data_IF_018770301604
#
_entry.id   IF_018770301604
#
_cell.length_a   1.000
_cell.length_b   1.000
_cell.length_c   1.000
_cell.angle_alpha   90.00
_cell.angle_beta   90.00
_cell.angle_gamma   90.00
#
_symmetry.space_group_name_H-M   'P 1'
#
loop_
_entity.id
_entity.type
_entity.pdbx_description
1 polymer ?
#
# COMPACT_ATOMS: atom_id res chain seq x y z
N UNK A 1 0.44 0.86 -28.38
CA UNK A 1 0.59 2.06 -28.83
C UNK A 1 -0.28 3.05 -28.09
N UNK A 2 -0.40 4.21 -27.28
CA UNK A 2 -1.36 5.30 -27.23
C UNK A 2 -1.41 6.51 -27.50
N UNK A 3 -2.63 6.64 -28.49
CA UNK A 3 -2.72 7.93 -28.54
C UNK A 3 -3.39 9.07 -27.78
N UNK A 4 -3.91 9.76 -28.01
CA UNK A 4 -4.48 11.03 -27.42
C UNK A 4 -6.11 11.32 -28.32
N UNK A 5 -6.82 11.60 -27.29
CA UNK A 5 -8.14 12.03 -27.54
C UNK A 5 -8.84 12.71 -26.57
N UNK A 6 -8.65 14.59 -26.99
CA UNK A 6 -9.07 15.67 -25.98
C UNK A 6 -8.27 15.43 -25.01
N UNK A 7 -8.90 15.45 -23.84
CA UNK A 7 -8.40 14.93 -22.66
C UNK A 7 -7.68 14.28 -22.07
N UNK A 8 -7.71 13.15 -22.83
CA UNK A 8 -7.50 11.73 -22.62
C UNK A 8 -6.88 11.05 -22.98
N UNK A 9 -5.71 10.35 -22.69
CA UNK A 9 -4.87 9.11 -23.72
C UNK A 9 -5.65 8.02 -23.73
N UNK A 10 -5.70 7.02 -24.39
CA UNK A 10 -6.07 5.52 -24.89
C UNK A 10 -5.03 4.94 -25.92
N UNK A 11 -4.96 3.60 -24.86
CA UNK A 11 -4.36 2.33 -25.45
C UNK A 11 -5.07 1.37 -25.44
N UNK A 12 -4.96 0.53 -26.77
CA UNK A 12 -5.42 -1.14 -26.01
C UNK A 12 -4.01 -1.98 -25.81
N UNK A 13 -4.58 -3.07 -24.71
CA UNK A 13 -3.54 -3.73 -24.29
C UNK A 13 -3.67 -5.21 -25.42
N UNK A 14 -2.17 -5.54 -25.51
CA UNK A 14 -2.38 -6.80 -26.67
C UNK A 14 -1.06 -8.23 -26.11
N UNK A 15 -1.38 -8.66 -25.89
CA UNK A 15 -0.66 -10.09 -25.24
C UNK A 15 -1.37 -10.02 -23.58
N UNK A 16 -0.57 -11.02 -23.14
CA UNK A 16 -0.75 -11.25 -21.62
C UNK A 16 0.89 -10.85 -20.96
N UNK A 17 0.29 -9.60 -20.39
CA UNK A 17 2.10 -9.44 -19.69
C UNK A 17 1.81 -8.32 -18.04
N UNK A 18 2.31 -8.44 -17.39
CA UNK A 18 1.79 -8.11 -16.01
C UNK A 18 2.09 -6.45 -16.34
N UNK A 19 2.98 -6.01 -16.99
CA UNK A 19 2.99 -4.34 -17.32
C UNK A 19 3.35 -4.25 -18.38
N UNK A 20 2.30 -3.37 -18.51
CA UNK A 20 2.60 -2.49 -20.21
C UNK A 20 3.27 -1.57 -20.05
N UNK A 21 4.60 -0.70 -21.22
CA UNK A 21 4.83 0.52 -21.35
C UNK A 21 3.99 0.75 -22.82
N UNK A 22 3.17 1.73 -22.36
CA UNK A 22 2.50 2.52 -23.52
C UNK A 22 3.08 3.93 -24.10
N UNK A 23 3.62 4.18 -24.83
CA UNK A 23 4.35 5.46 -25.29
C UNK A 23 2.94 6.34 -25.88
N UNK A 24 2.78 7.63 -25.90
CA UNK A 24 1.62 8.48 -26.41
C UNK A 24 2.58 9.26 -27.17
N UNK A 25 2.74 9.28 -28.68
CA UNK A 25 3.19 10.39 -29.51
C UNK A 25 3.42 11.93 -29.32
N UNK A 26 1.89 11.89 -28.97
CA UNK A 26 1.07 13.33 -28.50
C UNK A 26 1.87 14.04 -27.66
N UNK A 27 2.42 13.99 -26.34
CA UNK A 27 2.69 14.44 -25.57
C UNK A 27 4.30 13.84 -24.99
N UNK A 28 5.11 13.02 -26.44
CA UNK A 28 6.55 12.62 -25.81
C UNK A 28 6.70 12.15 -24.69
N UNK A 29 5.65 11.19 -24.27
CA UNK A 29 5.89 10.71 -22.72
C UNK A 29 5.46 9.03 -22.89
N UNK A 30 6.20 8.70 -22.16
CA UNK A 30 5.51 6.48 -21.50
C UNK A 30 5.19 6.64 -20.77
N UNK A 31 4.30 5.40 -20.43
CA UNK A 31 3.21 5.35 -19.34
C UNK A 31 4.14 3.70 -18.88
N UNK A 32 3.57 3.67 -17.64
CA UNK A 32 3.29 2.37 -17.38
C UNK A 32 2.36 1.96 -16.48
N UNK A 33 1.83 0.91 -16.74
CA UNK A 33 0.41 0.59 -16.69
C UNK A 33 0.63 -1.57 -16.29
N UNK A 34 -0.41 -1.45 -14.74
CA UNK A 34 -0.34 -2.91 -14.62
C UNK A 34 -1.98 -3.68 -14.98
N UNK A 35 -1.25 -4.91 -16.08
CA UNK A 35 -1.53 -5.97 -16.56
C UNK A 35 -3.53 -6.00 -15.85
N UNK A 36 -3.54 -6.09 -14.68
CA UNK A 36 -5.06 -6.66 -14.02
C UNK A 36 -5.72 -5.19 -13.91
N UNK A 37 -4.92 -3.97 -13.57
CA UNK A 37 -5.47 -2.86 -13.49
C UNK A 37 -6.85 -2.56 -15.09
N UNK A 38 -6.19 -2.97 -15.95
CA UNK A 38 -6.97 -2.36 -17.02
C UNK A 38 -7.02 -3.47 -17.92
N UNK A 39 -8.37 -4.02 -18.16
CA UNK A 39 -8.71 -5.43 -19.15
C UNK A 39 -8.17 -5.25 -20.51
N UNK A 40 -8.56 -5.11 -21.40
CA UNK A 40 -8.22 -4.69 -22.78
C UNK A 40 -8.25 -3.21 -23.62
N UNK A 41 -8.20 -2.34 -22.54
CA UNK A 41 -7.93 -0.64 -22.94
C UNK A 41 -7.85 0.01 -21.76
N UNK A 42 -6.85 1.05 -21.72
CA UNK A 42 -6.21 1.92 -20.81
C UNK A 42 -6.82 3.17 -21.25
N UNK A 43 -7.23 4.08 -20.26
CA UNK A 43 -8.01 5.40 -20.68
C UNK A 43 -7.43 6.81 -19.13
N UNK A 44 -6.59 7.51 -20.02
CA UNK A 44 -6.15 8.50 -18.86
C UNK A 44 -6.20 9.31 -18.75
N UNK A 45 -6.07 10.52 -17.99
CA UNK A 45 -6.63 11.69 -18.48
C UNK A 45 -5.51 12.54 -18.10
N UNK A 46 -5.26 13.93 -18.93
CA UNK A 46 -3.85 14.39 -19.30
C UNK A 46 -3.94 15.57 -18.19
N UNK A 47 -5.07 15.95 -17.59
CA UNK A 47 -4.97 17.29 -16.46
C UNK A 47 -6.25 17.77 -15.22
N UNK A 48 -5.89 17.93 -14.17
CA UNK A 48 -6.72 18.41 -13.32
C UNK A 48 -7.22 19.56 -12.74
N UNK A 49 -8.36 19.59 -13.36
CA UNK A 49 -9.23 20.82 -13.05
C UNK A 49 -10.84 20.62 -13.95
N UNK A 50 -11.59 20.35 -12.80
CA UNK A 50 -13.25 20.39 -12.90
C UNK A 50 -14.39 19.32 -12.45
N UNK A 51 -14.84 19.14 -11.10
CA UNK A 51 -15.67 18.93 -10.83
C UNK A 51 -15.99 17.61 -10.95
N UNK A 52 -15.60 16.63 -9.98
CA UNK A 52 -15.54 15.21 -9.63
C UNK A 52 -14.88 13.88 -10.30
N UNK A 53 -14.10 13.65 -9.61
CA UNK A 53 -13.62 12.36 -9.89
C UNK A 53 -12.54 11.49 -8.29
N UNK A 54 -12.93 11.01 -7.64
CA UNK A 54 -11.96 10.38 -6.54
C UNK A 54 -11.71 9.65 -7.71
N UNK A 55 -11.73 8.95 -8.54
CA UNK A 55 -12.16 7.65 -9.32
C UNK A 55 -11.51 7.52 -10.71
N UNK A 56 -10.87 9.01 -10.95
CA UNK A 56 -10.25 8.84 -12.50
C UNK A 56 -8.85 8.92 -12.70
N UNK A 57 -8.65 8.04 -13.12
CA UNK A 57 -7.05 7.81 -13.59
C UNK A 57 -6.30 8.77 -14.23
N UNK A 58 -5.41 9.40 -13.46
CA UNK A 58 -4.66 10.61 -14.16
C UNK A 58 -3.44 9.81 -14.56
N UNK A 59 -3.19 10.65 -16.10
CA UNK A 59 -1.34 10.38 -16.65
C UNK A 59 -0.62 10.09 -15.84
N UNK A 60 -0.44 11.79 -15.48
CA UNK A 60 0.51 11.92 -14.26
C UNK A 60 0.87 10.46 -13.35
N UNK A 61 -0.54 10.17 -12.94
CA UNK A 61 -0.13 8.36 -11.53
C UNK A 61 0.56 7.72 -12.32
N UNK A 62 0.14 7.46 -13.51
CA UNK A 62 1.26 6.40 -14.67
C UNK A 62 2.29 6.71 -15.16
N UNK A 63 2.74 8.08 -15.33
CA UNK A 63 4.07 8.36 -16.07
C UNK A 63 5.33 6.96 -15.89
N UNK A 64 5.79 7.27 -16.62
CA UNK A 64 7.23 6.26 -16.49
C UNK A 64 8.46 6.62 -15.28
N UNK A 65 8.24 7.78 -15.69
CA UNK A 65 9.29 7.86 -14.46
C UNK A 65 8.52 7.86 -12.78
N UNK A 66 7.33 7.56 -12.56
CA UNK A 66 6.46 7.38 -10.92
C UNK A 66 6.23 5.82 -11.60
N UNK A 67 6.52 5.21 -12.22
CA UNK A 67 6.10 3.61 -12.14
C UNK A 67 6.94 2.58 -12.94
N UNK A 68 7.92 2.82 -13.41
CA UNK A 68 9.49 2.02 -13.76
C UNK A 68 10.51 2.40 -12.84
N UNK A 69 11.41 1.13 -13.10
CA UNK A 69 10.86 -0.15 -13.21
C UNK A 69 9.59 -0.93 -12.41
N UNK A 70 9.32 -1.99 -13.19
CA UNK A 70 7.92 -2.43 -12.42
C UNK A 70 8.49 -3.22 -11.11
N UNK A 71 7.66 -3.40 -10.21
CA UNK A 71 7.99 -3.81 -9.00
C UNK A 71 8.27 -5.23 -9.00
N UNK A 72 9.65 -5.31 -9.34
CA UNK A 72 10.39 -7.01 -9.03
C UNK A 72 10.63 -6.73 -7.36
N UNK A 73 9.92 -7.68 -6.68
CA UNK A 73 10.02 -7.85 -5.58
C UNK A 73 11.24 -8.27 -4.99
N UNK A 74 11.90 -7.38 -3.97
CA UNK A 74 13.38 -7.54 -4.16
C UNK A 74 13.77 -8.11 -2.92
N UNK A 75 14.25 -9.21 -2.57
CA UNK A 75 13.95 -10.02 -1.69
C UNK A 75 15.06 -9.59 -0.43
N UNK A 76 14.63 -8.54 0.78
CA UNK A 76 15.03 -7.93 1.34
C UNK A 76 13.90 -7.63 2.49
N UNK A 77 12.95 -8.16 2.93
CA UNK A 77 12.10 -8.17 4.21
C UNK A 77 12.76 -8.95 5.26
N UNK A 78 12.00 -8.93 6.70
CA UNK A 78 11.86 -9.52 7.43
C UNK A 78 10.62 -10.40 7.15
N UNK A 79 10.95 -11.57 7.64
CA UNK A 79 9.89 -12.83 7.04
C UNK A 79 8.49 -12.18 7.47
N UNK A 80 7.59 -11.87 7.18
CA UNK A 80 6.30 -11.50 7.78
C UNK A 80 5.87 -12.45 9.00
N UNK A 81 6.31 -13.82 9.16
CA UNK A 81 6.46 -14.61 10.16
C UNK A 81 7.18 -14.11 11.59
N UNK A 82 8.43 -13.58 10.97
CA UNK A 82 9.07 -13.09 12.39
C UNK A 82 8.92 -11.64 12.49
N UNK A 83 8.23 -10.79 11.80
CA UNK A 83 7.46 -9.69 12.38
C UNK A 83 6.01 -10.47 13.28
N UNK A 84 5.34 -11.25 12.39
CA UNK A 84 4.37 -11.84 13.40
C UNK A 84 5.16 -12.20 14.79
N UNK A 85 5.75 -13.08 15.13
CA UNK A 85 6.49 -12.71 16.46
C UNK A 85 6.92 -11.89 17.46
N UNK A 86 7.49 -10.52 16.52
CA UNK A 86 7.99 -9.82 17.35
C UNK A 86 6.86 -8.90 17.79
N UNK A 87 5.38 -8.98 16.61
CA UNK A 87 4.26 -8.13 17.19
C UNK A 87 3.91 -8.78 18.27
N UNK A 88 4.08 -9.75 18.36
CA UNK A 88 3.27 -10.95 19.73
C UNK A 88 3.94 -10.61 20.71
N UNK A 89 5.54 -10.76 20.82
CA UNK A 89 6.15 -9.92 22.23
C UNK A 89 6.09 -8.48 22.33
N UNK A 90 5.60 -7.64 21.07
CA UNK A 90 5.13 -6.36 22.08
C UNK A 90 3.82 -6.03 21.95
N UNK A 91 2.70 -6.62 21.70
CA UNK A 91 1.18 -6.77 22.74
C UNK A 91 0.90 -7.44 23.51
N UNK A 92 2.05 -8.60 24.20
CA UNK A 92 1.99 -9.35 25.48
C UNK A 92 2.66 -8.79 26.41
N UNK A 93 3.93 -7.77 26.05
CA UNK A 93 4.37 -6.64 26.97
C UNK A 93 3.16 -5.52 27.16
N UNK A 94 2.16 -5.22 26.76
CA UNK A 94 1.06 -4.31 26.81
C UNK A 94 -0.08 -4.79 27.54
N UNK A 95 0.03 -6.15 28.11
CA UNK A 95 -1.07 -6.56 28.77
C UNK A 95 -2.14 -7.31 28.09
N UNK A 96 -1.80 -7.73 26.56
CA UNK A 96 -2.88 -8.34 25.77
C UNK A 96 -2.78 -10.01 25.90
N UNK A 97 -3.02 -10.72 25.69
CA UNK A 97 -2.63 -11.97 25.40
C UNK A 97 -2.52 -12.24 23.64
N UNK A 98 -1.37 -12.47 23.26
CA UNK A 98 -1.43 -13.03 21.69
C UNK A 98 -1.71 -14.41 21.48
N UNK A 99 -2.29 -14.86 20.25
CA UNK A 99 -2.05 -16.26 19.60
C UNK A 99 -1.99 -15.81 18.53
N UNK A 100 -1.43 -16.67 17.65
CA UNK A 100 -0.85 -17.05 16.41
C UNK A 100 -1.21 -18.36 15.85
N UNK A 101 -2.86 -18.73 15.43
CA UNK A 101 -3.51 -19.60 15.73
C UNK A 101 -3.03 -20.81 14.53
N UNK A 102 -2.96 -21.88 14.74
CA UNK A 102 -2.33 -23.03 13.72
C UNK A 102 -2.95 -23.73 12.91
N UNK A 103 -4.19 -23.19 12.77
CA UNK A 103 -5.40 -24.58 12.27
C UNK A 103 -5.51 -23.31 10.80
N UNK A 104 -5.35 -22.30 10.68
CA UNK A 104 -5.76 -21.50 9.46
C UNK A 104 -4.75 -20.55 8.94
N UNK A 105 -3.80 -20.49 9.26
CA UNK A 105 -3.11 -19.31 8.96
C UNK A 105 -1.41 -19.87 8.34
N UNK A 106 -0.94 -18.65 7.39
CA UNK A 106 0.62 -18.26 6.69
C UNK A 106 1.66 -18.11 7.70
N UNK A 107 1.27 -18.03 9.50
CA UNK A 107 1.94 -17.74 10.66
C UNK A 107 2.21 -16.22 10.18
N UNK A 108 1.15 -15.68 10.55
CA UNK A 108 1.16 -13.71 10.15
C UNK A 108 0.09 -13.15 10.49
N UNK A 109 -1.19 -13.87 10.83
CA UNK A 109 -1.73 -13.28 11.53
C UNK A 109 -1.74 -13.59 13.33
N UNK A 110 -2.08 -12.87 14.23
CA UNK A 110 -2.24 -12.73 15.25
C UNK A 110 -3.23 -11.89 15.78
N UNK A 111 -3.80 -12.85 17.27
CA UNK A 111 -5.03 -12.44 17.74
C UNK A 111 -4.75 -12.32 19.23
N UNK A 112 -4.99 -10.85 19.38
CA UNK A 112 -4.75 -9.83 20.28
C UNK A 112 -5.60 -9.68 21.47
N UNK A 113 -6.04 -10.50 22.03
CA UNK A 113 -7.47 -10.35 23.78
C UNK A 113 -6.47 -9.80 24.83
N UNK A 114 -7.70 -8.35 25.26
CA UNK A 114 -7.40 -7.84 26.21
C UNK A 114 -9.14 -7.71 27.00
N UNK A 115 -9.76 -8.34 28.29
CA UNK A 115 -10.75 -8.50 28.45
C UNK A 115 -11.54 -9.01 27.75
N UNK A 116 -12.42 -7.23 27.46
CA UNK A 116 -13.52 -8.02 26.37
C UNK A 116 -13.59 -7.54 24.92
N UNK A 117 -12.24 -7.20 24.49
CA UNK A 117 -11.47 -6.98 23.37
C UNK A 117 -10.65 -7.79 22.72
N UNK A 118 -11.14 -8.44 21.24
CA UNK A 118 -10.04 -9.29 20.53
C UNK A 118 -9.73 -8.38 19.19
N UNK A 119 -8.90 -8.28 19.28
CA UNK A 119 -8.27 -7.32 17.87
C UNK A 119 -7.21 -8.65 16.95
N UNK A 120 -7.73 -8.57 15.80
CA UNK A 120 -6.97 -9.40 15.00
C UNK A 120 -6.25 -8.67 13.81
N UNK A 121 -4.62 -8.87 13.97
CA UNK A 121 -3.68 -8.42 13.90
C UNK A 121 -3.12 -8.62 12.44
N UNK A 122 -2.70 -8.78 11.53
CA UNK A 122 -1.82 -9.36 10.14
C UNK A 122 -0.18 -8.76 9.98
N UNK A 123 0.71 -9.41 10.22
CA UNK A 123 1.74 -8.83 9.51
C UNK A 123 1.88 -9.24 7.96
N UNK A 124 2.34 -8.55 6.98
CA UNK A 124 2.72 -8.16 5.95
C UNK A 124 4.08 -7.91 5.67
N UNK A 125 4.92 -8.07 4.37
CA UNK A 125 5.52 -7.59 4.35
C UNK A 125 5.76 -6.57 3.28
N UNK A 126 6.59 -5.07 3.63
CA UNK A 126 6.38 -4.23 2.77
C UNK A 126 7.70 -3.92 2.08
N UNK A 127 7.52 -3.18 0.99
CA UNK A 127 8.69 -2.28 0.52
C UNK A 127 8.73 -0.82 0.20
N UNK A 128 10.15 -0.25 -0.18
CA UNK A 128 10.55 1.22 -0.44
C UNK A 128 10.26 1.59 -1.63
N UNK A 129 9.42 2.07 -2.24
CA UNK A 129 9.54 3.09 -3.70
C UNK A 129 9.58 4.46 -3.58
N UNK A 130 10.40 5.06 -3.62
CA UNK A 130 10.51 6.89 -3.72
C UNK A 130 10.50 7.45 -2.65
N UNK A 131 10.63 6.80 -1.21
CA UNK A 131 10.22 7.35 -0.21
C UNK A 131 9.36 6.92 0.47
N UNK A 132 8.06 6.10 -0.40
CA UNK A 132 6.79 5.27 -0.28
C UNK A 132 6.95 3.71 0.42
N UNK A 133 6.65 3.91 1.81
CA UNK A 133 6.56 2.02 2.07
C UNK A 133 5.05 2.00 1.98
N UNK A 134 4.90 0.70 1.38
CA UNK A 134 4.07 0.27 0.65
C UNK A 134 3.95 -1.39 0.72
N UNK A 135 2.57 -1.80 0.86
CA UNK A 135 3.08 -3.44 1.25
C UNK A 135 1.29 -4.14 0.33
N UNK A 136 1.35 -5.03 0.18
CA UNK A 136 -0.23 -6.08 0.13
C UNK A 136 -1.05 -6.37 0.89
N UNK A 137 -2.56 -6.34 0.91
CA UNK A 137 -3.31 -6.80 1.77
C UNK A 137 -3.44 -8.35 1.88
N UNK A 138 -3.28 -9.50 2.44
CA UNK A 138 -2.90 -10.65 1.52
C UNK A 138 -4.26 -11.27 2.43
N UNK A 139 -5.07 -10.68 3.73
CA UNK A 139 -6.15 -11.51 4.23
C UNK A 139 -6.73 -10.21 5.17
N UNK A 140 -7.95 -10.30 5.13
CA UNK A 140 -8.58 -8.86 6.07
C UNK A 140 -7.84 -9.66 7.59
N UNK A 141 -7.85 -8.06 8.09
CA UNK A 141 -7.29 -7.97 9.35
C UNK A 141 -7.79 -6.48 9.77
N UNK A 142 -8.31 -6.48 11.16
CA UNK A 142 -8.29 -5.08 12.00
C UNK A 142 -7.03 -4.03 11.66
N UNK A 143 -6.23 -4.72 11.94
CA UNK A 143 -4.98 -4.37 11.97
C UNK A 143 -3.65 -4.70 10.98
N UNK A 144 -2.66 -4.22 10.06
CA UNK A 144 -2.37 -4.24 9.57
C UNK A 144 -0.60 -4.11 9.69
N UNK A 145 0.23 -5.05 10.05
CA UNK A 145 1.68 -4.30 10.63
C UNK A 145 2.77 -4.92 10.02
N UNK A 146 3.65 -3.94 9.50
CA UNK A 146 4.77 -3.78 8.56
C UNK A 146 6.16 -3.31 9.13
N UNK A 147 6.87 -3.53 9.11
CA UNK A 147 8.09 -3.58 8.95
C UNK A 147 8.83 -2.56 8.12
N UNK A 148 9.26 -1.54 8.30
CA UNK A 148 10.40 -0.66 7.27
C UNK A 148 11.71 -1.88 6.83
N UNK A 149 11.84 -1.84 5.49
CA UNK A 149 12.50 -2.56 4.62
C UNK A 149 13.96 -2.62 5.47
N UNK A 150 14.32 -1.04 5.33
CA UNK A 150 15.69 -0.50 5.72
C UNK A 150 15.90 -0.56 7.22
N UNK A 151 14.78 -0.34 8.06
CA UNK A 151 15.16 0.29 9.10
C UNK A 151 14.37 -0.55 10.43
N UNK A 152 14.86 -0.70 11.48
CA UNK A 152 13.74 -1.77 12.24
C UNK A 152 12.83 -1.06 12.73
N UNK A 153 12.27 -0.09 12.38
CA UNK A 153 11.04 0.48 12.70
C UNK A 153 9.55 0.19 12.39
N UNK A 154 8.53 -0.35 12.84
CA UNK A 154 7.12 -0.97 12.78
C UNK A 154 6.46 -0.31 12.51
N UNK A 155 5.40 0.06 11.76
CA UNK A 155 4.18 0.67 11.31
C UNK A 155 3.00 0.06 11.94
N UNK A 156 1.70 0.03 12.09
CA UNK A 156 0.59 -0.25 12.42
C UNK A 156 -0.60 0.65 11.57
N UNK A 157 -1.26 -0.15 10.78
CA UNK A 157 -2.08 0.48 9.64
C UNK A 157 -3.74 -0.05 9.90
N UNK A 158 -4.37 0.66 10.66
CA UNK A 158 -6.06 0.62 10.89
C UNK A 158 -6.83 -0.20 9.38
N UNK A 159 -7.23 -0.76 9.35
CA UNK A 159 -8.21 -1.22 8.01
C UNK A 159 -8.66 -0.18 7.43
N UNK A 160 -9.60 0.57 7.71
CA UNK A 160 -10.25 1.77 7.69
C UNK A 160 -9.22 2.88 7.43
N UNK A 161 -7.92 2.48 7.49
CA UNK A 161 -7.14 4.13 6.55
C UNK A 161 -7.49 3.66 5.25
N UNK A 162 -7.53 3.16 4.55
CA UNK A 162 -7.99 2.87 3.25
C UNK A 162 -8.78 1.56 2.71
N UNK A 163 -9.69 2.09 1.49
CA UNK A 163 -10.38 1.34 0.60
C UNK A 163 -10.01 0.11 -0.12
N UNK A 164 -8.94 0.09 -0.89
CA UNK A 164 -8.21 -0.48 -1.58
C UNK A 164 -6.74 -0.55 -1.43
N UNK A 165 -6.23 0.80 -1.33
CA UNK A 165 -4.50 0.65 -1.37
C UNK A 165 -4.27 1.91 -0.26
N UNK A 166 -2.73 1.98 0.48
CA UNK A 166 -2.37 2.72 1.06
C UNK A 166 -0.91 3.32 0.53
N UNK A 167 -0.18 4.15 0.79
CA UNK A 167 1.21 4.57 0.52
C UNK A 167 1.58 5.18 1.90
N UNK A 168 2.41 4.82 2.31
CA UNK A 168 3.19 5.85 3.63
C UNK A 168 4.16 6.55 3.43
N UNK A 169 4.19 7.85 3.26
CA UNK A 169 5.86 8.59 2.97
C UNK A 169 6.27 8.44 3.91
N UNK A 170 7.64 7.92 3.97
CA UNK A 170 8.71 7.77 4.95
C UNK A 170 9.62 9.16 4.66
N UNK A 171 9.77 9.56 3.57
CA UNK A 171 10.31 11.30 3.32
C UNK A 171 9.39 11.98 2.62
N UNK A 172 10.19 13.44 3.75
CA UNK A 172 8.99 14.42 3.46
C UNK A 172 9.58 15.22 1.51
N UNK A 173 8.09 15.11 1.44
CA UNK A 173 8.13 15.82 0.15
C UNK A 173 8.74 17.32 -0.36
N UNK A 174 9.02 17.52 -1.51
CA UNK A 174 9.24 19.22 -1.72
C UNK A 174 8.11 19.96 -1.35
N UNK A 175 6.65 19.52 -1.42
CA UNK A 175 5.22 20.29 -1.48
C UNK A 175 4.57 19.35 -0.15
N UNK A 176 4.21 19.69 0.89
CA UNK A 176 3.45 19.28 1.77
C UNK A 176 2.25 19.64 1.90
N UNK A 177 1.36 17.93 1.46
CA UNK A 177 0.15 18.53 1.25
C UNK A 177 -0.94 17.19 2.94
N UNK A 178 -1.94 18.22 2.98
CA UNK A 178 -2.75 17.38 4.14
C UNK A 178 -3.38 15.87 3.84
N UNK A 179 -2.76 15.60 2.26
CA UNK A 179 -3.66 14.38 1.48
C UNK A 179 -2.40 13.22 1.94
N UNK A 180 -0.92 13.07 2.20
CA UNK A 180 -0.37 13.01 2.51
C UNK A 180 -0.63 11.89 3.57
N UNK A 181 -0.58 11.07 3.87
CA UNK A 181 0.05 9.74 5.14
C UNK A 181 1.56 9.52 4.94
N UNK A 182 1.50 10.46 6.06
CA UNK A 182 3.00 10.25 6.51
C UNK A 182 3.54 8.56 7.20
N UNK A 183 4.49 8.03 7.18
CA UNK A 183 4.84 7.10 7.93
C UNK A 183 4.81 6.60 9.63
N UNK A 184 5.33 8.14 9.83
CA UNK A 184 5.63 8.77 10.90
C UNK A 184 4.19 8.90 11.90
N UNK A 185 2.97 9.21 11.20
CA UNK A 185 2.52 8.76 12.01
C UNK A 185 1.66 7.60 12.10
N UNK A 186 2.20 6.96 11.46
CA UNK A 186 1.36 5.20 11.61
C UNK A 186 2.43 4.62 12.58
N UNK A 187 3.46 4.92 13.24
CA UNK A 187 4.47 4.37 13.65
C UNK A 187 3.48 3.10 14.98
N UNK A 188 3.70 1.86 15.69
CA UNK A 188 3.01 1.14 15.76
C UNK A 188 3.68 1.45 17.35
N UNK A 189 4.57 1.93 17.82
CA UNK A 189 4.74 2.34 19.35
C UNK A 189 3.79 3.72 19.67
N UNK A 190 2.84 4.38 18.38
CA UNK A 190 2.10 5.75 19.02
C UNK A 190 0.76 5.46 19.03
N UNK A 191 0.50 4.01 18.07
CA UNK A 191 -1.14 3.52 17.71
C UNK A 191 -1.51 2.71 18.68
N UNK A 192 -0.30 1.43 19.22
CA UNK A 192 -0.37 0.84 20.50
C UNK A 192 -0.60 1.20 21.33
N UNK A 193 -1.75 0.57 22.24
CA UNK A 193 -2.60 -0.03 21.77
C UNK A 193 -3.70 1.37 21.38
N UNK A 194 -4.61 0.56 20.04
CA UNK A 194 -5.46 1.40 19.64
C UNK A 194 -6.23 2.14 20.35
N UNK A 195 -6.72 2.93 20.86
CA UNK A 195 -7.49 4.12 21.25
C UNK A 195 -9.18 3.84 21.20
N UNK A 196 -9.51 3.27 22.40
CA UNK A 196 -10.77 3.04 21.34
C UNK A 196 -11.96 4.26 21.43
N UNK A 197 -12.29 3.62 20.14
CA UNK A 197 -13.33 4.83 19.56
C UNK A 197 -14.42 5.01 20.59
N UNK A 198 -13.94 6.04 21.82
CA UNK A 198 -14.86 6.83 22.14
C UNK A 198 -16.25 7.14 21.32
N UNK A 199 -17.30 6.32 21.08
CA UNK A 199 -18.49 7.26 20.88
C UNK A 199 -19.59 6.22 19.84
#
# INVERSE_FOLDING_TARGET
>A
MAWQVGDRIRSTLSGEADHYLIYCKGLEKIYSVHGDEFDESVSLRIGGCSENSSRAKLADDYSLENNWPPAVNPSGTTSATQLASKTVDTVETDGYTAEVPSDCDDGRTIIATREESELRLRAESAWLENGLLRFNVTAPADLYVIEHPEESEIYMIPDDAFESSISLRVEPPEKSSPRINYAEDFLFEKRWPPQEASG
#
